data_IF_317574787770
#
_entry.id   IF_317574787770
#
_cell.length_a   1.000
_cell.length_b   1.000
_cell.length_c   1.000
_cell.angle_alpha   90.00
_cell.angle_beta   90.00
_cell.angle_gamma   90.00
#
_symmetry.space_group_name_H-M   'P 1'
#
loop_
_entity.id
_entity.type
_entity.pdbx_description
1 polymer ?
#
# COMPACT_ATOMS: atom_id res chain seq x y z
N UNK A 1 -18.35 2.79 -68.64
CA UNK A 1 -17.13 2.17 -69.15
C UNK A 1 -16.01 2.82 -67.93
N UNK A 2 -15.59 1.84 -67.02
CA UNK A 2 -14.49 1.69 -66.21
C UNK A 2 -15.31 0.50 -65.02
N UNK A 3 -14.72 -0.46 -65.89
CA UNK A 3 -14.91 -1.78 -64.96
C UNK A 3 -13.27 -1.90 -63.50
N UNK A 4 -13.88 -2.15 -63.28
CA UNK A 4 -12.40 -2.53 -62.06
C UNK A 4 -12.90 -3.80 -61.04
N UNK A 5 -11.68 -4.87 -61.50
CA UNK A 5 -11.64 -5.98 -61.20
C UNK A 5 -11.84 -6.30 -59.67
N UNK A 6 -13.46 -7.13 -59.35
CA UNK A 6 -13.46 -8.06 -58.20
C UNK A 6 -12.46 -8.90 -57.79
N UNK A 7 -11.48 -8.90 -56.54
CA UNK A 7 -10.80 -9.77 -56.82
C UNK A 7 -11.14 -10.89 -55.68
N UNK A 8 -11.53 -12.61 -55.97
CA UNK A 8 -12.46 -12.92 -55.71
C UNK A 8 -11.58 -14.58 -54.80
N UNK A 9 -11.23 -13.76 -53.41
CA UNK A 9 -10.95 -14.21 -52.25
C UNK A 9 -11.78 -15.50 -51.97
N UNK A 10 -11.15 -17.01 -51.75
CA UNK A 10 -12.51 -18.24 -51.47
C UNK A 10 -12.54 -17.55 -49.87
N UNK A 11 -13.27 -18.17 -49.28
CA UNK A 11 -13.99 -18.22 -47.94
C UNK A 11 -13.29 -19.35 -47.14
N UNK A 12 -12.73 -18.95 -45.67
CA UNK A 12 -12.74 -20.02 -44.92
C UNK A 12 -13.37 -21.12 -44.50
N UNK A 13 -13.42 -22.53 -44.58
CA UNK A 13 -13.98 -23.53 -44.59
C UNK A 13 -14.30 -23.63 -43.17
N UNK A 14 -15.76 -23.81 -43.00
CA UNK A 14 -16.52 -24.30 -42.00
C UNK A 14 -16.41 -25.70 -41.10
N UNK A 15 -15.25 -25.47 -40.27
CA UNK A 15 -16.00 -27.13 -39.55
C UNK A 15 -17.29 -27.13 -38.58
N UNK A 16 -18.39 -27.25 -38.52
CA UNK A 16 -19.17 -27.63 -38.00
C UNK A 16 -19.23 -29.59 -37.73
N UNK A 17 -19.15 -29.54 -36.54
CA UNK A 17 -19.79 -30.79 -35.77
C UNK A 17 -19.49 -31.82 -35.82
N UNK A 18 -19.07 -32.62 -34.48
CA UNK A 18 -19.38 -33.95 -34.33
C UNK A 18 -19.64 -34.22 -32.51
N UNK A 19 -20.87 -33.88 -32.48
CA UNK A 19 -21.80 -34.72 -30.89
C UNK A 19 -20.83 -36.07 -31.45
N UNK A 20 -20.64 -36.71 -30.00
CA UNK A 20 -20.10 -38.11 -29.33
C UNK A 20 -20.19 -38.32 -27.68
N UNK A 21 -21.56 -38.29 -27.53
CA UNK A 21 -21.65 -39.21 -26.54
C UNK A 21 -21.86 -41.13 -26.52
N UNK A 22 -21.15 -41.35 -25.46
CA UNK A 22 -21.26 -42.52 -24.55
C UNK A 22 -20.42 -42.87 -23.55
N UNK A 23 -20.51 -42.53 -22.16
CA UNK A 23 -21.11 -43.95 -21.90
C UNK A 23 -19.85 -45.27 -21.55
N UNK A 24 -19.17 -45.24 -20.32
CA UNK A 24 -17.85 -46.07 -19.78
C UNK A 24 -18.23 -46.43 -18.42
N UNK A 25 -19.00 -47.00 -17.96
CA UNK A 25 -19.14 -47.16 -16.49
C UNK A 25 -17.64 -48.69 -16.09
N UNK A 26 -17.45 -48.37 -15.41
CA UNK A 26 -16.25 -49.19 -14.83
C UNK A 26 -16.04 -48.58 -13.43
N UNK A 27 -16.91 -49.24 -12.55
CA UNK A 27 -16.94 -50.39 -11.67
C UNK A 27 -15.63 -50.95 -10.42
N UNK A 28 -15.70 -50.74 -9.76
CA UNK A 28 -14.82 -50.98 -8.21
C UNK A 28 -13.35 -51.69 -8.20
N UNK A 29 -12.82 -51.73 -7.10
CA UNK A 29 -13.55 -51.95 -5.78
C UNK A 29 -12.43 -50.89 -4.63
N UNK A 30 -13.35 -50.91 -2.92
CA UNK A 30 -12.21 -50.87 -2.16
C UNK A 30 -11.86 -51.88 -1.18
N UNK A 31 -11.23 -52.15 -0.08
CA UNK A 31 -11.01 -51.66 0.93
C UNK A 31 -9.37 -51.37 1.44
N UNK A 32 -9.42 -50.80 2.41
CA UNK A 32 -8.15 -50.55 3.40
C UNK A 32 -8.29 -50.36 4.88
N UNK A 33 -9.19 -51.07 5.62
CA UNK A 33 -8.84 -50.22 7.47
C UNK A 33 -8.20 -50.95 7.96
N UNK A 34 -6.87 -50.47 8.68
CA UNK A 34 -5.72 -50.78 9.62
C UNK A 34 -5.57 -50.00 10.52
N UNK A 35 -6.24 -50.18 11.64
CA UNK A 35 -5.62 -49.79 13.38
C UNK A 35 -4.03 -49.93 13.30
N UNK A 36 -3.34 -49.18 13.77
CA UNK A 36 -2.44 -49.35 14.48
C UNK A 36 -1.63 -48.17 15.20
N UNK A 37 -1.56 -48.07 16.33
CA UNK A 37 -1.27 -48.14 17.41
C UNK A 37 -0.05 -47.54 18.07
N UNK A 38 0.05 -47.05 19.26
CA UNK A 38 1.05 -45.59 20.02
C UNK A 38 2.47 -46.98 20.22
N UNK A 39 4.01 -46.49 20.15
CA UNK A 39 5.03 -47.32 20.13
C UNK A 39 5.05 -47.24 22.25
N UNK A 40 6.19 -48.58 22.31
CA UNK A 40 5.68 -48.65 23.92
C UNK A 40 7.09 -48.23 24.49
N UNK A 41 6.89 -47.57 25.83
CA UNK A 41 8.27 -47.41 26.60
C UNK A 41 8.82 -48.88 27.02
N UNK A 42 10.59 -48.77 27.11
CA UNK A 42 11.36 -49.69 27.54
C UNK A 42 12.04 -48.93 28.28
N UNK A 43 12.64 -48.88 29.50
CA UNK A 43 13.01 -49.89 30.64
C UNK A 43 14.74 -50.11 30.31
N UNK A 44 15.49 -49.40 30.88
CA UNK A 44 15.82 -50.00 32.07
C UNK A 44 17.18 -50.50 32.40
N UNK A 45 18.11 -50.32 32.62
CA UNK A 45 19.12 -51.02 33.47
C UNK A 45 20.57 -50.52 33.44
N UNK A 46 21.83 -51.11 34.01
CA UNK A 46 22.31 -50.10 35.59
C UNK A 46 23.48 -50.48 35.73
N UNK A 47 24.09 -49.62 36.20
CA UNK A 47 25.10 -49.24 37.33
C UNK A 47 26.61 -49.81 36.73
N UNK A 48 27.41 -49.19 36.76
CA UNK A 48 28.92 -49.55 36.77
C UNK A 48 29.71 -48.45 37.85
N UNK A 49 29.96 -48.97 38.59
CA UNK A 49 31.04 -48.42 39.60
C UNK A 49 32.35 -48.84 39.57
N UNK A 50 32.82 -47.50 39.43
CA UNK A 50 34.50 -47.54 39.29
C UNK A 50 35.55 -46.94 40.49
N UNK A 51 36.41 -47.12 41.17
CA UNK A 51 36.24 -47.20 42.62
C UNK A 51 37.49 -45.99 42.93
N UNK A 52 37.14 -45.55 44.12
CA UNK A 52 38.09 -44.50 44.50
C UNK A 52 39.31 -45.39 45.40
N UNK A 53 40.46 -45.01 44.92
CA UNK A 53 41.85 -45.37 45.40
C UNK A 53 42.83 -44.13 45.45
N UNK A 54 42.85 -43.49 46.65
CA UNK A 54 43.83 -42.73 47.05
C UNK A 54 45.36 -42.35 46.51
N UNK A 55 45.84 -41.17 46.27
CA UNK A 55 47.19 -40.29 46.83
C UNK A 55 47.91 -41.43 46.97
N UNK A 56 49.83 -40.71 47.12
CA UNK A 56 49.83 -38.91 46.73
C UNK A 56 51.08 -38.88 46.18
N UNK A 57 51.14 -37.94 45.62
CA UNK A 57 52.47 -36.92 44.89
C UNK A 57 52.72 -35.69 44.36
N UNK A 58 53.24 -34.95 44.95
CA UNK A 58 53.91 -33.73 44.66
C UNK A 58 53.41 -32.84 43.59
N UNK A 59 53.11 -31.42 44.55
CA UNK A 59 52.87 -30.38 43.42
C UNK A 59 53.90 -29.23 42.91
N UNK A 60 54.97 -29.82 42.19
CA UNK A 60 55.68 -28.60 41.72
C UNK A 60 56.29 -28.89 40.65
N UNK A 61 55.91 -29.55 39.31
CA UNK A 61 56.94 -29.56 38.10
C UNK A 61 56.01 -29.37 36.88
N UNK A 62 54.26 -29.12 36.68
CA UNK A 62 53.98 -28.50 35.53
C UNK A 62 53.75 -27.13 35.33
N UNK A 63 54.00 -26.11 36.85
CA UNK A 63 53.83 -24.89 36.51
C UNK A 63 55.46 -24.12 36.30
N UNK A 64 56.11 -24.96 35.77
CA UNK A 64 57.35 -24.23 35.40
C UNK A 64 57.45 -24.44 33.88
N UNK A 65 56.92 -25.07 33.15
CA UNK A 65 57.04 -25.24 31.67
C UNK A 65 55.81 -24.51 30.81
N UNK A 66 54.81 -23.92 31.71
CA UNK A 66 53.64 -23.11 30.94
C UNK A 66 54.12 -21.24 31.02
N UNK A 67 55.63 -20.85 31.89
CA UNK A 67 56.28 -19.96 31.99
C UNK A 67 57.00 -19.15 30.48
N UNK A 68 57.09 -20.31 29.87
CA UNK A 68 58.29 -19.65 28.14
C UNK A 68 57.29 -19.68 27.17
N UNK A 69 56.13 -19.74 27.03
CA UNK A 69 55.15 -19.87 26.03
C UNK A 69 53.61 -19.45 26.10
N UNK A 70 53.61 -18.35 26.66
CA UNK A 70 52.57 -17.63 26.94
C UNK A 70 52.96 -16.47 25.88
N UNK A 71 52.04 -16.45 24.90
CA UNK A 71 52.37 -15.44 23.29
C UNK A 71 52.08 -14.18 24.26
N UNK A 72 52.84 -13.10 23.67
CA UNK A 72 52.58 -11.50 24.11
C UNK A 72 51.41 -11.66 23.89
N UNK A 73 50.82 -10.62 25.02
CA UNK A 73 49.31 -10.38 25.30
C UNK A 73 48.98 -9.20 24.10
N UNK A 74 49.71 -8.47 23.95
CA UNK A 74 49.59 -7.55 22.85
C UNK A 74 48.82 -8.63 21.25
N UNK A 75 50.23 -9.01 20.72
CA UNK A 75 49.97 -10.07 19.92
C UNK A 75 48.71 -10.83 19.94
N UNK A 76 48.13 -11.40 21.18
CA UNK A 76 46.94 -12.12 21.29
C UNK A 76 45.69 -11.32 21.27
N UNK A 77 45.61 -10.22 22.03
CA UNK A 77 44.97 -8.87 21.57
C UNK A 77 44.39 -8.79 20.17
N UNK A 78 45.63 -8.57 19.38
CA UNK A 78 45.57 -7.94 18.21
C UNK A 78 44.97 -9.07 17.32
N UNK A 79 45.51 -10.25 17.50
CA UNK A 79 45.26 -11.59 16.88
C UNK A 79 43.73 -12.06 17.15
N UNK A 80 42.86 -11.68 17.83
CA UNK A 80 41.93 -11.99 18.30
C UNK A 80 41.02 -10.76 18.24
N UNK A 81 41.46 -9.41 18.15
CA UNK A 81 40.92 -8.32 17.29
C UNK A 81 40.67 -8.54 15.83
N UNK A 82 41.66 -9.30 15.22
CA UNK A 82 41.96 -9.30 13.88
C UNK A 82 40.80 -10.64 13.08
N UNK A 83 41.12 -11.91 14.22
CA UNK A 83 39.91 -12.79 14.11
C UNK A 83 38.53 -12.40 13.86
N UNK A 84 38.39 -11.21 14.86
CA UNK A 84 36.80 -10.90 15.05
C UNK A 84 36.65 -9.82 13.99
N UNK A 85 37.52 -9.39 12.99
CA UNK A 85 37.07 -9.00 12.26
C UNK A 85 37.49 -9.42 10.73
N UNK A 86 38.09 -10.70 10.46
CA UNK A 86 37.89 -11.37 9.31
C UNK A 86 36.80 -11.83 9.46
N UNK A 87 35.94 -12.67 10.57
CA UNK A 87 34.61 -13.25 10.80
C UNK A 87 33.52 -12.64 10.63
N UNK A 88 34.13 -11.29 10.76
CA UNK A 88 32.95 -9.91 10.65
C UNK A 88 32.68 -9.81 8.82
N UNK A 89 33.66 -10.03 8.30
CA UNK A 89 34.27 -9.55 6.54
C UNK A 89 33.57 -11.01 6.32
N UNK A 90 34.22 -11.87 6.65
CA UNK A 90 33.62 -13.19 6.43
C UNK A 90 31.78 -14.03 6.59
N UNK A 91 31.72 -12.99 7.56
CA UNK A 91 30.01 -12.96 8.03
C UNK A 91 29.06 -12.30 6.96
N UNK A 92 29.79 -11.33 6.21
CA UNK A 92 29.31 -10.13 5.74
C UNK A 92 29.52 -10.70 4.43
N UNK A 93 30.18 -11.27 3.72
CA UNK A 93 30.04 -11.75 2.47
C UNK A 93 29.65 -12.96 2.32
N UNK A 94 29.64 -13.65 3.58
CA UNK A 94 28.55 -15.07 3.41
C UNK A 94 27.08 -14.48 3.22
N UNK A 95 26.66 -13.51 4.36
CA UNK A 95 25.71 -13.18 4.44
C UNK A 95 25.12 -12.28 2.90
N UNK A 96 25.67 -11.85 2.01
CA UNK A 96 25.79 -11.13 1.09
C UNK A 96 25.31 -11.87 0.02
N UNK A 97 25.95 -12.95 -0.03
CA UNK A 97 25.98 -14.21 -0.87
C UNK A 97 23.85 -15.44 -0.79
N UNK A 98 24.81 -15.38 0.40
CA UNK A 98 23.07 -15.81 1.25
C UNK A 98 22.06 -15.27 0.36
N UNK A 99 21.71 -13.61 0.21
CA UNK A 99 21.10 -12.95 0.85
C UNK A 99 20.83 -12.54 -1.03
N UNK A 100 22.09 -13.24 -2.20
CA UNK A 100 21.44 -12.93 -3.17
C UNK A 100 20.94 -14.27 -4.29
N UNK A 101 21.09 -15.56 -3.55
CA UNK A 101 20.49 -16.58 -3.46
C UNK A 101 19.34 -16.59 -3.03
N UNK A 102 18.64 -15.86 -2.03
CA UNK A 102 17.87 -15.43 -1.28
C UNK A 102 16.50 -14.68 -2.16
N UNK A 103 17.90 -13.62 -2.84
CA UNK A 103 16.98 -12.33 -3.99
C UNK A 103 16.67 -13.26 -4.71
N UNK A 104 17.96 -14.20 -5.41
CA UNK A 104 17.12 -15.43 -6.66
C UNK A 104 16.02 -15.41 -6.64
N UNK A 105 16.59 -16.48 -5.83
CA UNK A 105 15.35 -17.96 -5.48
C UNK A 105 13.24 -17.12 -5.39
N UNK A 106 13.79 -16.43 -4.16
CA UNK A 106 12.59 -15.34 -4.04
C UNK A 106 12.11 -14.84 -5.29
N UNK A 107 13.17 -13.45 -6.20
CA UNK A 107 12.80 -13.13 -7.17
C UNK A 107 11.67 -14.15 -8.54
N UNK A 108 12.61 -15.25 -8.41
CA UNK A 108 11.99 -16.13 -9.25
C UNK A 108 10.51 -16.94 -9.23
N UNK A 109 10.39 -17.08 -7.96
CA UNK A 109 9.24 -17.59 -7.44
C UNK A 109 7.89 -16.66 -7.40
N UNK A 110 8.46 -15.37 -6.94
CA UNK A 110 7.46 -14.10 -6.99
C UNK A 110 7.26 -14.17 -8.37
N UNK A 111 8.33 -13.78 -9.25
CA UNK A 111 8.13 -14.01 -10.63
C UNK A 111 6.52 -14.56 -11.42
N UNK A 112 7.22 -15.75 -10.93
CA UNK A 112 6.30 -17.13 -11.37
C UNK A 112 4.93 -17.00 -10.86
N UNK A 113 4.84 -16.56 -9.67
CA UNK A 113 3.43 -16.44 -8.98
C UNK A 113 2.65 -14.83 -9.63
N UNK A 114 3.40 -14.08 -10.13
CA UNK A 114 3.24 -12.60 -11.14
C UNK A 114 2.35 -12.98 -11.93
N UNK A 115 3.30 -13.39 -12.71
CA UNK A 115 2.66 -14.57 -14.29
C UNK A 115 1.89 -15.17 -13.95
N UNK A 116 1.26 -16.05 -12.85
CA UNK A 116 0.39 -16.67 -12.97
C UNK A 116 -1.42 -15.57 -12.34
N UNK A 117 -0.83 -14.65 -11.65
CA UNK A 117 -1.73 -13.65 -11.18
C UNK A 117 -1.89 -12.95 -12.25
N UNK A 118 -0.91 -12.47 -13.23
CA UNK A 118 -1.44 -11.37 -14.40
C UNK A 118 -1.71 -11.83 -15.21
N UNK A 119 -1.98 -13.20 -15.92
CA UNK A 119 -2.32 -14.14 -17.04
C UNK A 119 -3.71 -13.42 -17.62
N UNK A 120 -3.17 -13.19 -18.75
CA UNK A 120 -4.35 -12.82 -19.99
C UNK A 120 -5.54 -13.73 -20.02
N UNK A 121 -6.06 -13.49 -18.56
CA UNK A 121 -7.60 -14.52 -19.28
C UNK A 121 -8.67 -13.17 -18.72
N UNK A 122 -9.94 -13.44 -18.99
CA UNK A 122 -11.16 -12.99 -18.79
C UNK A 122 -11.57 -13.09 -17.10
N UNK A 123 -10.76 -13.83 -16.78
CA UNK A 123 -10.68 -14.34 -15.18
C UNK A 123 -10.20 -13.68 -13.98
N UNK A 124 -10.71 -12.72 -12.94
CA UNK A 124 -9.80 -12.42 -11.78
C UNK A 124 -8.67 -12.89 -11.68
N UNK A 125 -7.40 -11.95 -11.08
CA UNK A 125 -6.88 -12.59 -10.04
C UNK A 125 -6.94 -13.63 -9.08
N UNK A 126 -6.11 -14.86 -9.38
CA UNK A 126 -7.10 -15.64 -8.29
C UNK A 126 -5.98 -15.20 -7.27
N UNK A 127 -7.08 -15.32 -5.82
CA UNK A 127 -6.49 -15.21 -4.45
C UNK A 127 -5.70 -15.61 -3.69
N UNK A 128 -5.36 -16.55 -4.07
CA UNK A 128 -3.76 -17.50 -3.62
C UNK A 128 -2.41 -16.80 -4.23
N UNK A 129 -2.59 -16.28 -5.29
CA UNK A 129 -1.46 -15.97 -5.95
C UNK A 129 -1.37 -14.80 -5.24
N UNK A 130 -2.20 -13.75 -4.96
CA UNK A 130 -2.36 -12.63 -4.29
C UNK A 130 -2.27 -12.53 -3.43
N UNK A 131 -2.45 -13.09 -2.36
CA UNK A 131 -1.78 -13.46 -1.09
C UNK A 131 -0.61 -13.73 -0.81
N UNK A 132 -0.48 -14.86 -1.99
CA UNK A 132 1.41 -15.55 -1.69
C UNK A 132 2.20 -14.08 -1.83
N UNK A 133 2.22 -13.28 -3.05
CA UNK A 133 3.07 -12.04 -3.40
C UNK A 133 2.45 -11.10 -2.33
N UNK A 134 1.78 -10.77 -1.58
CA UNK A 134 1.34 -9.70 -0.50
C UNK A 134 1.97 -10.53 0.95
N UNK A 135 2.17 -11.82 1.14
CA UNK A 135 2.46 -12.83 2.15
C UNK A 135 3.90 -12.58 2.27
N UNK A 136 4.40 -12.63 1.11
CA UNK A 136 5.95 -12.57 1.10
C UNK A 136 6.55 -10.99 2.15
N UNK A 137 5.83 -9.91 2.31
CA UNK A 137 5.83 -8.96 2.43
C UNK A 137 6.29 -9.38 4.49
N UNK A 138 5.15 -9.98 4.57
CA UNK A 138 5.22 -10.83 6.32
C UNK A 138 6.10 -11.74 6.68
N UNK A 139 6.78 -12.41 5.61
CA UNK A 139 7.79 -13.39 5.49
C UNK A 139 9.36 -12.60 5.76
N UNK A 140 9.64 -11.36 5.06
CA UNK A 140 10.57 -11.09 5.04
C UNK A 140 10.90 -9.66 5.65
N UNK A 141 12.45 -9.41 6.49
CA UNK A 141 12.95 -8.71 7.12
C UNK A 141 12.03 -6.92 6.06
N UNK A 142 11.96 -5.72 7.11
CA UNK A 142 11.90 -4.76 6.62
C UNK A 142 13.30 -4.11 6.41
N UNK A 143 14.55 -4.77 6.52
CA UNK A 143 15.64 -4.47 6.49
C UNK A 143 16.23 -4.40 5.07
N UNK A 144 15.09 -5.41 4.21
CA UNK A 144 15.37 -5.49 3.09
C UNK A 144 14.26 -5.19 1.90
N UNK A 145 14.86 -4.16 1.15
CA UNK A 145 14.17 -3.45 0.30
C UNK A 145 13.75 -5.04 -1.24
N UNK A 146 12.45 -5.38 -0.83
CA UNK A 146 11.84 -6.34 -1.90
C UNK A 146 11.02 -5.43 -3.08
N UNK A 147 10.51 -3.87 -2.93
CA UNK A 147 9.99 -3.26 -4.08
C UNK A 147 10.35 -2.95 -5.27
N UNK A 148 12.27 -3.09 -5.29
CA UNK A 148 12.40 -2.38 -6.11
C UNK A 148 12.34 -3.47 -7.40
N UNK A 149 12.25 -4.89 -7.40
CA UNK A 149 12.64 -6.06 -8.32
C UNK A 149 10.61 -6.09 -8.25
N UNK A 150 10.32 -5.77 -7.31
CA UNK A 150 8.53 -6.25 -7.48
C UNK A 150 7.81 -4.83 -7.98
N UNK A 151 8.05 -3.78 -8.23
CA UNK A 151 7.12 -2.69 -8.80
C UNK A 151 7.98 -2.51 -10.29
N UNK A 152 9.28 -2.41 -10.34
CA UNK A 152 9.71 -3.04 -11.73
C UNK A 152 9.08 -4.49 -12.55
N UNK A 153 8.77 -5.48 -12.26
CA UNK A 153 7.83 -6.67 -12.52
C UNK A 153 6.69 -6.02 -13.09
N UNK A 154 5.77 -5.50 -12.07
CA UNK A 154 4.89 -5.25 -11.91
C UNK A 154 4.45 -4.18 -13.26
N UNK A 155 5.32 -3.25 -12.83
CA UNK A 155 5.62 -2.05 -14.28
C UNK A 155 5.91 -2.60 -15.42
N UNK A 156 6.75 -3.83 -15.76
CA UNK A 156 6.49 -4.38 -17.17
C UNK A 156 5.19 -5.41 -17.24
N UNK A 157 4.92 -5.56 -16.36
CA UNK A 157 3.06 -6.39 -16.71
C UNK A 157 1.70 -5.04 -17.38
N UNK A 158 2.18 -3.75 -16.35
CA UNK A 158 1.17 -2.65 -16.60
C UNK A 158 1.56 -2.48 -18.43
N UNK A 159 2.55 -2.10 -18.91
CA UNK A 159 3.13 -1.93 -20.37
C UNK A 159 2.42 -2.69 -21.30
N UNK A 160 1.95 -3.79 -20.20
CA UNK A 160 1.95 -5.19 -21.91
C UNK A 160 0.36 -4.53 -22.37
N UNK A 161 0.60 -4.95 -23.97
CA UNK A 161 -0.48 -4.52 -24.62
C UNK A 161 -2.22 -4.98 -24.37
N UNK A 162 -2.52 -5.95 -23.66
CA UNK A 162 -3.51 -6.72 -22.77
C UNK A 162 -4.06 -5.93 -21.88
N UNK A 163 -5.14 -5.19 -22.04
CA UNK A 163 -5.75 -4.78 -20.80
C UNK A 163 -5.92 -5.43 -19.83
N UNK A 164 -6.19 -6.75 -20.03
CA UNK A 164 -6.52 -8.11 -18.29
C UNK A 164 -5.71 -7.91 -17.64
N UNK A 165 -3.99 -8.37 -18.63
CA UNK A 165 -3.03 -8.12 -17.89
C UNK A 165 -2.46 -6.76 -17.19
N UNK A 166 -2.71 -5.59 -17.31
CA UNK A 166 -2.41 -4.23 -16.89
C UNK A 166 -3.55 -4.28 -15.63
N UNK A 167 -4.60 -4.68 -15.70
CA UNK A 167 -5.58 -4.18 -14.86
C UNK A 167 -5.25 -5.91 -13.58
N UNK A 168 -5.33 -6.64 -13.60
CA UNK A 168 -4.64 -7.46 -13.11
C UNK A 168 -3.02 -7.14 -12.07
N UNK A 169 -1.81 -6.20 -12.91
CA UNK A 169 -1.09 -5.89 -12.43
C UNK A 169 -1.40 -4.53 -11.20
N UNK A 170 -2.34 -3.60 -11.91
CA UNK A 170 -2.72 -2.91 -10.72
C UNK A 170 -3.42 -3.26 -9.65
N UNK A 171 -4.27 -3.97 -9.50
CA UNK A 171 -5.15 -5.02 -8.69
C UNK A 171 -4.08 -5.44 -7.60
N UNK A 172 -2.91 -6.02 -8.41
CA UNK A 172 -2.08 -6.43 -7.24
C UNK A 172 -0.80 -5.71 -6.56
N UNK A 173 -1.01 -3.94 -7.66
CA UNK A 173 -0.13 -3.68 -6.80
C UNK A 173 -1.32 -2.67 -5.63
N UNK A 174 -2.30 -2.42 -6.08
CA UNK A 174 -3.49 -2.18 -4.97
C UNK A 174 -3.33 -3.37 -3.41
N UNK A 175 -3.12 -4.44 -3.95
CA UNK A 175 -3.41 -5.48 -2.64
C UNK A 175 -1.89 -4.94 -2.02
N UNK A 176 -0.57 -4.92 -2.42
CA UNK A 176 0.33 -4.45 -1.82
C UNK A 176 0.66 -3.14 -1.15
N UNK A 177 -0.31 -2.20 -1.62
CA UNK A 177 -0.69 -0.74 -0.66
C UNK A 177 -1.50 -0.90 0.36
N UNK A 178 -2.59 -1.98 0.40
CA UNK A 178 -3.41 -1.94 1.14
C UNK A 178 -3.51 -3.16 2.63
N UNK A 179 -3.05 -4.45 1.84
CA UNK A 179 -2.60 -5.93 2.46
C UNK A 179 -1.14 -5.93 2.80
N UNK A 180 0.00 -5.12 1.94
CA UNK A 180 1.16 -5.51 2.44
C UNK A 180 1.42 -5.05 3.77
N UNK A 181 2.74 -5.78 4.53
CA UNK A 181 3.19 -5.50 5.86
C UNK A 181 3.39 -3.87 6.13
N UNK A 182 2.57 -4.04 7.67
CA UNK A 182 2.66 -2.31 8.18
C UNK A 182 4.57 -1.71 8.18
N UNK A 183 5.16 -3.00 8.60
CA UNK A 183 6.73 -2.35 8.69
C UNK A 183 8.01 -1.94 6.81
N UNK A 184 6.79 -2.66 5.94
CA UNK A 184 7.06 -2.61 4.58
C UNK A 184 6.50 -1.42 4.15
N UNK A 185 5.74 -0.83 4.74
CA UNK A 185 4.95 0.62 3.92
C UNK A 185 5.76 1.50 3.34
N UNK A 186 6.69 2.15 4.49
CA UNK A 186 7.52 2.97 4.17
C UNK A 186 8.65 3.13 2.76
N UNK A 187 9.54 1.76 2.61
CA UNK A 187 9.81 1.11 1.57
C UNK A 187 9.25 1.35 0.43
N UNK A 188 8.13 0.53 0.82
CA UNK A 188 6.88 0.99 -0.89
C UNK A 188 6.42 2.17 -1.40
N UNK A 189 6.28 2.78 -0.62
CA UNK A 189 6.04 4.56 -1.01
C UNK A 189 7.36 5.48 -1.41
N UNK A 190 8.65 4.96 -0.88
CA UNK A 190 9.67 5.57 -1.26
C UNK A 190 10.16 5.04 -2.49
N UNK A 191 10.22 4.12 -2.88
CA UNK A 191 10.62 3.25 -4.09
C UNK A 191 9.76 3.38 -5.22
N UNK A 192 8.17 3.22 -4.72
CA UNK A 192 7.54 4.03 -6.01
C UNK A 192 7.82 5.08 -6.25
N UNK A 193 7.74 6.55 -5.43
CA UNK A 193 7.98 7.74 -5.69
C UNK A 193 9.71 8.34 -6.38
N UNK A 194 10.58 6.78 -6.14
CA UNK A 194 12.00 7.23 -6.10
C UNK A 194 11.79 6.36 -8.21
N UNK A 195 11.10 5.45 -8.39
CA UNK A 195 10.89 4.86 -10.09
C UNK A 195 10.30 5.90 -10.44
N UNK A 196 9.10 6.32 -10.34
CA UNK A 196 8.35 7.34 -10.84
C UNK A 196 8.46 8.65 -11.56
N UNK A 197 9.82 9.16 -10.67
CA UNK A 197 10.98 10.11 -11.62
C UNK A 197 12.15 9.76 -12.42
N UNK A 198 12.68 8.29 -11.66
CA UNK A 198 13.24 7.23 -13.12
C UNK A 198 12.70 7.57 -14.40
N UNK A 199 13.51 7.80 -15.20
CA UNK A 199 13.21 6.78 -16.74
C UNK A 199 13.57 4.81 -16.68
N UNK A 200 12.20 4.41 -17.42
CA UNK A 200 12.57 3.19 -17.54
C UNK A 200 13.58 2.95 -19.06
N UNK A 201 14.07 1.91 -18.63
CA UNK A 201 15.63 1.92 -19.83
C UNK A 201 15.10 1.40 -20.79
N UNK A 202 13.80 0.47 -20.91
CA UNK A 202 13.39 -0.48 -21.62
C UNK A 202 12.83 0.68 -22.53
N UNK A 203 11.95 1.21 -22.38
CA UNK A 203 10.68 2.42 -22.91
C UNK A 203 11.10 3.57 -22.80
N UNK A 204 12.28 4.18 -22.44
CA UNK A 204 12.92 5.72 -22.19
C UNK A 204 11.97 6.73 -21.72
N UNK A 205 10.60 6.58 -21.23
CA UNK A 205 10.04 7.26 -20.24
C UNK A 205 9.53 6.62 -19.00
N UNK A 206 9.23 7.67 -17.91
CA UNK A 206 9.09 7.55 -16.85
C UNK A 206 8.33 6.21 -16.40
N UNK A 207 8.85 5.24 -15.18
CA UNK A 207 7.93 4.40 -14.15
C UNK A 207 6.37 4.91 -14.28
N UNK A 208 5.60 4.17 -14.31
CA UNK A 208 3.76 4.44 -13.62
C UNK A 208 3.71 5.84 -14.77
N UNK A 209 3.83 5.79 -16.05
CA UNK A 209 3.73 6.72 -16.80
C UNK A 209 2.13 6.62 -17.39
N UNK A 210 0.89 7.87 -16.89
CA UNK A 210 -0.34 6.98 -17.19
C UNK A 210 -0.25 7.17 -18.73
N UNK A 211 0.48 7.97 -20.01
CA UNK A 211 0.53 7.94 -21.26
C UNK A 211 0.71 6.27 -21.64
N UNK A 212 1.83 5.77 -21.03
CA UNK A 212 2.38 4.60 -21.43
C UNK A 212 1.47 3.33 -20.78
N UNK A 213 0.80 3.28 -19.74
CA UNK A 213 0.07 2.26 -19.05
C UNK A 213 -1.26 1.75 -20.00
N UNK A 214 -1.93 3.42 -20.35
CA UNK A 214 -2.84 3.81 -21.80
C UNK A 214 -2.16 3.17 -23.00
N UNK A 215 -1.52 2.98 -23.08
CA UNK A 215 -1.15 3.04 -24.51
C UNK A 215 -1.62 1.59 -25.13
N UNK A 216 -2.24 0.56 -24.60
CA UNK A 216 -2.31 -0.92 -25.10
C UNK A 216 -3.61 -1.22 -26.00
N UNK A 217 -3.99 -1.95 -26.37
CA UNK A 217 -4.80 -2.04 -27.46
C UNK A 217 -5.66 -1.32 -28.18
N UNK A 218 -6.28 -0.81 -29.17
CA UNK A 218 -7.37 0.19 -29.62
C UNK A 218 -7.99 -0.27 -29.58
N UNK A 219 -8.70 -1.64 -29.87
CA UNK A 219 -9.82 -2.60 -30.10
C UNK A 219 -11.08 -2.03 -29.73
N UNK A 220 -12.20 -1.77 -30.14
CA UNK A 220 -13.37 -1.24 -29.84
C UNK A 220 -13.78 -1.53 -28.73
N UNK A 221 -13.97 -3.14 -28.72
CA UNK A 221 -14.24 -3.88 -26.97
C UNK A 221 -13.84 -3.16 -25.93
N UNK A 222 -12.12 -2.89 -26.13
CA UNK A 222 -11.36 -2.63 -24.80
C UNK A 222 -11.51 -1.29 -24.42
N UNK A 223 -12.61 -0.30 -25.16
CA UNK A 223 -12.27 1.27 -25.05
C UNK A 223 -12.99 1.77 -23.61
N UNK A 224 -13.94 0.67 -23.68
CA UNK A 224 -14.55 1.12 -22.38
C UNK A 224 -14.01 0.89 -21.03
N UNK A 225 -13.40 -0.40 -21.03
CA UNK A 225 -12.40 -1.24 -19.95
C UNK A 225 -11.07 0.00 -19.65
N UNK A 226 -10.28 0.65 -20.75
CA UNK A 226 -9.47 1.33 -20.58
C UNK A 226 -9.68 3.00 -19.69
N UNK A 227 -11.12 3.15 -20.52
CA UNK A 227 -11.44 4.23 -19.64
C UNK A 227 -11.79 4.07 -18.07
N UNK A 228 -12.30 2.59 -17.52
CA UNK A 228 -12.33 2.61 -16.44
C UNK A 228 -10.58 2.60 -15.09
N UNK A 229 -9.60 1.67 -16.36
CA UNK A 229 -8.33 1.23 -16.12
C UNK A 229 -7.71 2.75 -15.90
N UNK A 230 -7.87 3.39 -16.61
CA UNK A 230 -7.28 5.09 -16.50
C UNK A 230 -7.90 5.66 -14.64
N UNK A 231 -9.17 5.42 -14.47
CA UNK A 231 -9.37 5.71 -13.16
C UNK A 231 -8.75 4.91 -11.84
N UNK A 232 -8.80 3.66 -12.25
CA UNK A 232 -8.58 2.96 -11.26
C UNK A 232 -6.73 3.29 -11.06
N UNK A 233 -6.06 3.36 -12.38
CA UNK A 233 -4.38 3.56 -12.42
C UNK A 233 -4.15 4.55 -11.62
N UNK A 234 -5.02 5.89 -11.67
CA UNK A 234 -4.72 7.17 -11.17
C UNK A 234 -5.26 6.75 -9.54
N UNK A 235 -6.32 6.21 -8.71
CA UNK A 235 -6.40 5.85 -7.80
C UNK A 235 -5.40 5.05 -6.97
N UNK A 236 -5.24 3.78 -7.55
CA UNK A 236 -4.00 2.86 -7.26
C UNK A 236 -3.50 3.59 -7.32
N UNK A 237 -2.30 4.50 -8.09
CA UNK A 237 -1.01 4.87 -7.94
C UNK A 237 -1.34 6.22 -6.85
N UNK A 238 -2.25 6.98 -6.75
CA UNK A 238 -2.54 7.74 -5.64
C UNK A 238 -2.42 7.08 -3.96
N UNK A 239 -3.08 6.44 -4.42
CA UNK A 239 -3.17 5.17 -3.21
C UNK A 239 -2.04 4.97 -2.16
N UNK A 240 -1.21 4.24 -3.33
CA UNK A 240 -0.22 3.53 -3.11
C UNK A 240 1.30 4.36 -2.46
N UNK A 241 1.09 5.76 -2.78
CA UNK A 241 2.01 6.84 -2.63
C UNK A 241 1.90 7.31 -1.24
N UNK A 242 0.43 7.45 -0.95
CA UNK A 242 -0.25 8.46 0.11
C UNK A 242 -0.19 7.72 1.40
N UNK A 243 -0.96 6.23 1.02
CA UNK A 243 -1.15 5.74 2.23
C UNK A 243 -0.82 4.13 2.18
N UNK A 244 -0.70 3.06 3.12
CA UNK A 244 -0.48 2.21 3.36
C UNK A 244 -1.44 1.47 4.43
N UNK A 245 -1.45 0.09 4.36
CA UNK A 245 -2.04 -0.98 5.29
C UNK A 245 -3.78 -0.21 5.11
N UNK A 246 -4.77 -0.39 6.23
CA UNK A 246 -6.06 0.52 6.26
C UNK A 246 -5.81 1.38 6.99
N UNK A 247 -4.79 2.49 6.09
CA UNK A 247 -4.68 3.86 6.50
C UNK A 247 -4.51 3.70 7.52
N UNK A 248 -3.10 3.25 8.51
CA UNK A 248 -2.61 3.02 9.67
C UNK A 248 -2.40 4.77 10.29
N UNK A 249 -1.58 5.55 9.19
CA UNK A 249 -0.72 6.89 9.39
C UNK A 249 -2.36 7.45 9.95
N UNK A 250 -3.43 7.26 9.56
CA UNK A 250 -4.28 7.81 10.39
C UNK A 250 -5.38 7.28 11.74
N UNK A 251 -5.13 5.86 11.63
CA UNK A 251 -5.63 5.22 12.63
C UNK A 251 -4.68 5.30 14.33
N UNK A 252 -3.66 5.22 13.55
CA UNK A 252 -2.19 4.23 14.58
C UNK A 252 -2.64 5.57 16.18
N UNK A 253 -2.36 5.02 17.14
CA UNK A 253 -1.59 5.76 18.47
C UNK A 253 -0.39 6.17 18.19
N UNK A 254 -0.38 7.41 18.54
CA UNK A 254 1.00 8.03 18.78
C UNK A 254 2.03 6.86 19.60
N UNK A 255 3.46 6.76 19.23
CA UNK A 255 3.81 5.82 20.45
C UNK A 255 4.37 6.45 21.16
N UNK A 256 4.12 6.38 22.06
CA UNK A 256 4.31 6.93 23.41
C UNK A 256 5.90 6.65 24.01
N UNK A 257 6.56 7.48 23.70
CA UNK A 257 7.96 7.04 24.24
C UNK A 257 7.88 8.11 25.61
N UNK A 258 8.09 7.08 26.67
CA UNK A 258 7.72 7.25 28.11
C UNK A 258 8.79 8.21 28.32
N UNK A 259 9.86 8.72 28.20
CA UNK A 259 10.92 10.05 27.44
C UNK A 259 10.45 10.95 27.58
N UNK A 260 9.23 11.41 26.23
CA UNK A 260 8.70 12.73 26.00
C UNK A 260 7.56 12.74 26.14
N UNK A 261 7.12 14.08 25.87
CA UNK A 261 5.61 14.74 26.15
C UNK A 261 5.03 14.22 25.05
N UNK A 262 3.42 13.36 24.65
CA UNK A 262 3.09 12.89 23.66
C UNK A 262 2.91 13.98 22.72
N UNK A 263 3.22 13.71 21.18
CA UNK A 263 2.70 14.69 20.06
C UNK A 263 1.55 14.85 20.15
N UNK A 264 0.75 16.33 19.49
CA UNK A 264 -0.42 15.90 19.77
C UNK A 264 -0.85 15.39 18.38
N UNK A 265 -2.04 15.06 18.77
CA UNK A 265 -3.02 14.23 17.49
C UNK A 265 -2.86 14.24 16.24
N UNK A 266 -2.76 16.24 16.13
CA UNK A 266 -2.64 16.82 14.37
C UNK A 266 -1.24 16.63 14.17
N UNK A 267 -0.47 16.43 15.30
CA UNK A 267 0.86 16.09 14.16
C UNK A 267 1.60 15.14 13.74
N UNK A 268 0.39 14.07 14.21
CA UNK A 268 0.75 12.32 14.26
C UNK A 268 -0.16 11.47 13.27
N UNK A 269 -1.42 12.01 13.56
CA UNK A 269 -2.80 10.98 13.00
C UNK A 269 -3.35 12.29 11.97
N UNK A 270 -4.28 13.36 12.56
CA UNK A 270 -4.58 14.26 11.79
C UNK A 270 -4.27 15.63 11.01
N UNK A 271 -3.09 15.00 10.27
CA UNK A 271 -2.11 15.93 10.05
C UNK A 271 -3.26 16.89 8.98
N UNK A 272 -2.47 17.77 8.12
CA UNK A 272 -2.99 18.73 6.94
C UNK A 272 -2.82 17.81 5.64
N UNK A 273 -1.28 17.29 5.50
CA UNK A 273 -1.43 16.39 4.38
C UNK A 273 -2.13 15.28 4.35
N UNK A 274 -2.68 14.44 5.48
CA UNK A 274 -3.38 13.50 5.44
C UNK A 274 -4.49 13.88 4.64
N UNK A 275 -5.41 15.10 5.22
CA UNK A 275 -7.04 15.66 4.47
C UNK A 275 -6.82 15.88 3.51
N UNK A 276 -5.72 16.25 2.95
CA UNK A 276 -5.37 16.86 1.36
C UNK A 276 -5.73 15.45 0.82
N UNK A 277 -4.53 14.62 1.28
CA UNK A 277 -4.04 13.45 0.59
C UNK A 277 -5.74 12.16 0.58
N UNK A 278 -6.37 12.14 1.76
CA UNK A 278 -8.16 11.54 2.06
C UNK A 278 -8.67 12.07 0.90
N UNK A 279 -8.96 13.36 0.80
CA UNK A 279 -10.03 14.18 -0.10
C UNK A 279 -9.70 14.09 -1.34
N UNK A 280 -8.25 13.80 -2.02
CA UNK A 280 -7.96 13.56 -3.59
C UNK A 280 -8.00 12.00 -3.68
N UNK A 281 -7.60 10.87 -2.92
CA UNK A 281 -8.20 9.66 -2.73
C UNK A 281 -9.59 9.43 -2.84
N UNK A 282 -10.60 10.08 -2.19
CA UNK A 282 -12.10 9.95 -2.26
C UNK A 282 -12.50 10.45 -3.11
N UNK A 283 -12.07 11.68 -3.94
CA UNK A 283 -12.72 11.81 -5.40
C UNK A 283 -11.73 10.91 -6.30
N UNK A 284 -10.70 10.64 -6.58
CA UNK A 284 -10.23 9.14 -7.07
C UNK A 284 -11.25 8.02 -7.50
N UNK A 285 -11.47 7.44 -5.92
CA UNK A 285 -12.16 6.33 -5.44
C UNK A 285 -13.51 6.25 -6.15
N UNK A 286 -13.96 7.52 -6.14
CA UNK A 286 -15.75 8.27 -6.71
C UNK A 286 -15.61 8.05 -8.04
N UNK A 287 -14.76 8.63 -8.95
CA UNK A 287 -14.58 8.14 -9.97
C UNK A 287 -14.43 6.78 -10.59
N UNK A 288 -13.96 5.61 -9.79
CA UNK A 288 -14.09 4.59 -10.06
C UNK A 288 -15.20 3.33 -10.49
N UNK A 289 -16.26 4.33 -10.20
CA UNK A 289 -17.94 3.81 -10.07
C UNK A 289 -18.11 3.12 -11.63
N UNK A 290 -17.94 1.77 -12.08
CA UNK A 290 -18.42 1.24 -12.94
C UNK A 290 -19.51 2.19 -13.95
N UNK A 291 -19.60 2.94 -15.37
CA UNK A 291 -20.58 2.52 -16.40
C UNK A 291 -20.83 1.97 -17.06
N UNK A 292 -21.46 1.81 -17.88
CA UNK A 292 -22.28 0.57 -18.12
C UNK A 292 -21.35 0.48 -19.50
N UNK A 293 -21.72 -0.76 -19.51
CA UNK A 293 -20.13 -1.80 -20.24
C UNK A 293 -19.36 -1.80 -19.98
N UNK A 294 -18.65 -1.16 -18.83
CA UNK A 294 -17.31 -1.52 -18.01
C UNK A 294 -17.15 -2.66 -16.94
N UNK A 295 -18.52 -3.23 -17.32
CA UNK A 295 -18.49 -4.48 -16.63
C UNK A 295 -18.12 -6.06 -16.73
N UNK A 296 -16.97 -6.23 -15.74
CA UNK A 296 -16.94 -7.63 -16.33
C UNK A 296 -15.87 -8.48 -14.52
N UNK A 297 -16.01 -9.48 -14.77
CA UNK A 297 -15.01 -9.87 -13.55
C UNK A 297 -13.57 -9.52 -13.09
N UNK A 298 -13.13 -8.69 -14.12
CA UNK A 298 -11.59 -8.05 -13.37
C UNK A 298 -11.74 -6.37 -12.73
N UNK A 299 -12.80 -6.12 -13.42
CA UNK A 299 -12.82 -4.73 -13.12
C UNK A 299 -14.14 -4.23 -11.76
N UNK A 300 -15.03 -5.48 -11.55
CA UNK A 300 -15.70 -5.79 -10.68
C UNK A 300 -14.96 -6.27 -9.39
N UNK A 301 -13.80 -6.71 -8.92
CA UNK A 301 -13.11 -7.06 -8.18
C UNK A 301 -12.39 -5.99 -7.96
N UNK A 302 -12.18 -5.03 -8.80
CA UNK A 302 -10.88 -3.69 -8.99
C UNK A 302 -12.22 -2.54 -7.98
N UNK A 303 -13.31 -2.46 -8.23
CA UNK A 303 -14.00 -1.21 -8.12
C UNK A 303 -14.58 -1.77 -6.61
N UNK A 304 -14.89 -3.56 -5.88
CA UNK A 304 -14.84 -3.88 -4.75
C UNK A 304 -14.16 -3.55 -4.03
N UNK A 305 -12.28 -3.72 -4.58
CA UNK A 305 -11.62 -3.03 -3.73
C UNK A 305 -10.87 -1.90 -3.12
N UNK A 306 -11.93 -1.09 -4.17
CA UNK A 306 -11.91 0.04 -4.10
C UNK A 306 -12.97 0.96 -3.12
N UNK A 307 -13.97 0.18 -2.79
CA UNK A 307 -15.33 0.80 -2.16
C UNK A 307 -14.85 0.15 -0.66
N UNK A 308 -14.12 -0.92 -0.56
CA UNK A 308 -13.46 -1.46 0.93
C UNK A 308 -12.05 -0.87 1.57
N UNK A 309 -11.54 -0.19 0.62
CA UNK A 309 -10.63 0.71 1.00
C UNK A 309 -11.26 2.36 0.98
N UNK A 310 -12.44 2.36 0.87
CA UNK A 310 -12.94 4.07 1.08
C UNK A 310 -13.79 3.46 2.55
N UNK A 311 -14.19 2.48 2.62
CA UNK A 311 -14.75 1.87 3.87
C UNK A 311 -14.02 1.88 5.28
N UNK A 312 -12.55 1.60 4.99
CA UNK A 312 -11.62 1.55 5.47
C UNK A 312 -11.18 3.12 5.81
N UNK A 313 -11.17 3.71 4.81
CA UNK A 313 -10.58 5.61 5.28
C UNK A 313 -11.26 6.15 6.06
N UNK A 314 -13.11 5.81 5.96
CA UNK A 314 -14.01 6.30 6.80
C UNK A 314 -13.76 6.14 8.13
N UNK A 315 -13.58 4.35 8.38
CA UNK A 315 -13.19 4.11 9.45
C UNK A 315 -12.01 4.41 10.33
N UNK A 316 -10.80 4.62 9.85
CA UNK A 316 -9.91 5.26 10.12
C UNK A 316 -10.08 6.68 10.61
N UNK A 317 -10.14 7.73 9.80
CA UNK A 317 -11.09 8.99 10.33
C UNK A 317 -11.56 8.94 11.49
N UNK A 318 -12.46 7.90 11.27
CA UNK A 318 -13.55 7.98 12.14
C UNK A 318 -12.97 7.58 13.72
N UNK A 319 -12.34 6.80 13.78
CA UNK A 319 -11.27 6.25 14.86
C UNK A 319 -10.26 7.25 15.42
N UNK A 320 -9.80 7.99 14.78
CA UNK A 320 -9.01 9.00 14.59
C UNK A 320 -9.87 10.39 15.52
N UNK A 321 -10.77 10.63 14.52
CA UNK A 321 -11.52 12.08 15.48
C UNK A 321 -12.27 11.10 17.05
N UNK A 322 -12.92 10.04 16.83
CA UNK A 322 -12.92 9.57 18.03
C UNK A 322 -12.21 9.88 19.33
N UNK A 323 -10.33 9.34 19.15
CA UNK A 323 -9.88 10.14 19.94
C UNK A 323 -9.48 11.43 20.27
N UNK A 324 -9.36 12.45 19.38
CA UNK A 324 -9.44 13.65 19.59
C UNK A 324 -10.35 14.37 20.06
N UNK A 325 -11.38 13.80 20.08
CA UNK A 325 -12.97 14.75 20.69
C UNK A 325 -13.04 13.84 21.79
N UNK A 326 -12.23 12.74 22.41
CA UNK A 326 -12.71 12.05 23.91
C UNK A 326 -12.08 13.05 24.70
N UNK A 327 -10.79 13.64 24.39
CA UNK A 327 -9.84 14.73 25.43
C UNK A 327 -10.87 15.84 25.27
N UNK A 328 -10.93 15.83 26.46
CA UNK A 328 -11.42 17.14 27.06
C UNK A 328 -10.61 19.11 26.38
N UNK A 329 -8.99 18.92 26.21
CA UNK A 329 -8.02 20.14 25.59
C UNK A 329 -7.24 19.25 24.60
N UNK A 330 -8.28 18.33 23.58
CA UNK A 330 -7.59 17.95 22.40
C UNK A 330 -5.66 17.91 22.62
N UNK A 331 -4.99 17.77 24.01
CA UNK A 331 -3.76 17.27 24.54
C UNK A 331 -3.12 17.90 23.60
N UNK A 332 -3.20 19.29 23.51
CA UNK A 332 -2.63 20.38 22.27
C UNK A 332 -2.35 20.10 21.25
N UNK A 333 -3.89 19.33 20.27
CA UNK A 333 -3.79 19.65 18.77
C UNK A 333 -4.52 20.70 18.69
N UNK A 334 -4.24 20.78 17.29
CA UNK A 334 -5.17 22.17 16.64
C UNK A 334 -6.54 22.07 16.60
N UNK A 335 -6.79 22.88 16.82
CA UNK A 335 -8.73 22.65 17.14
C UNK A 335 -9.44 23.35 16.14
N UNK A 336 -8.73 24.01 15.35
CA UNK A 336 -9.24 24.49 13.95
C UNK A 336 -9.27 23.66 12.60
N UNK A 337 -7.55 22.60 12.95
CA UNK A 337 -7.47 21.09 11.95
C UNK A 337 -8.06 19.91 12.05
N UNK A 338 -8.89 20.22 13.25
CA UNK A 338 -9.72 18.86 14.23
C UNK A 338 -11.38 19.14 13.67
N UNK A 339 -11.24 20.85 13.66
CA UNK A 339 -13.12 21.06 13.13
C UNK A 339 -12.90 20.53 11.47
N UNK A 340 -11.67 21.13 10.46
CA UNK A 340 -11.82 20.65 9.59
C UNK A 340 -11.64 19.30 8.61
N UNK A 341 -11.40 18.04 9.79
CA UNK A 341 -11.52 16.83 9.77
C UNK A 341 -12.81 16.22 9.96
N UNK A 342 -13.58 16.73 10.88
CA UNK A 342 -15.14 17.01 11.16
C UNK A 342 -15.78 17.53 9.90
N UNK A 343 -15.72 18.33 9.72
CA UNK A 343 -16.40 18.53 8.53
C UNK A 343 -16.28 17.57 7.03
N UNK A 344 -14.88 17.37 6.82
CA UNK A 344 -15.07 16.90 6.04
C UNK A 344 -15.37 14.92 6.33
N UNK A 345 -15.13 14.52 7.31
CA UNK A 345 -15.80 13.32 7.81
C UNK A 345 -17.66 13.76 7.78
N UNK A 346 -17.99 14.60 8.29
CA UNK A 346 -19.78 14.85 7.64
C UNK A 346 -20.12 15.05 6.29
N UNK A 347 -19.91 15.49 5.96
CA UNK A 347 -20.18 16.57 4.83
C UNK A 347 -19.40 15.63 3.06
N UNK A 348 -18.49 15.30 3.21
CA UNK A 348 -17.60 14.25 1.71
C UNK A 348 -17.59 12.81 2.18
N UNK A 349 -16.82 13.05 3.07
CA UNK A 349 -15.82 10.89 3.03
C UNK A 349 -17.35 9.95 3.50
N UNK A 350 -17.73 10.42 4.69
CA UNK A 350 -19.41 9.10 4.79
C UNK A 350 -20.13 9.37 4.05
N UNK A 351 -20.63 10.59 3.66
CA UNK A 351 -21.91 10.61 2.82
C UNK A 351 -21.41 9.90 1.51
N UNK A 352 -20.50 10.45 0.85
CA UNK A 352 -19.76 10.33 -0.36
C UNK A 352 -19.99 8.39 -0.38
N UNK A 353 -18.72 8.08 0.43
CA UNK A 353 -18.71 6.90 0.46
C UNK A 353 -19.72 5.77 0.69
N UNK A 354 -21.01 6.13 1.42
CA UNK A 354 -21.85 5.65 1.67
C UNK A 354 -22.67 4.96 0.06
N UNK A 355 -22.64 7.03 -0.67
CA UNK A 355 -23.55 6.28 -1.98
C UNK A 355 -22.47 5.79 -2.61
N UNK A 356 -21.26 5.59 -2.90
CA UNK A 356 -20.38 4.54 -3.56
C UNK A 356 -21.04 3.41 -3.35
N UNK A 357 -20.95 2.65 -2.08
CA UNK A 357 -20.93 1.63 -1.57
C UNK A 357 -22.64 0.89 -1.74
N UNK A 358 -23.45 2.12 -1.95
CA UNK A 358 -25.00 1.81 -2.35
C UNK A 358 -25.03 1.54 -3.64
N UNK A 359 -24.48 2.15 -4.49
CA UNK A 359 -24.25 1.97 -6.01
C UNK A 359 -23.65 1.15 -6.48
N UNK A 360 -22.35 0.33 -5.79
CA UNK A 360 -21.44 -0.32 -5.99
C UNK A 360 -22.48 -2.01 -6.15
N UNK A 361 -22.53 -2.17 -4.61
CA UNK A 361 -23.06 -3.79 -4.07
C UNK A 361 -24.05 -4.07 -5.12
N UNK A 362 -25.22 -3.39 -5.91
CA UNK A 362 -26.01 -4.01 -6.85
C UNK A 362 -25.25 -4.49 -7.64
N UNK A 363 -24.16 -3.73 -8.14
CA UNK A 363 -23.29 -3.96 -9.55
C UNK A 363 -22.39 -5.21 -9.33
N UNK A 364 -22.36 -5.56 -7.63
CA UNK A 364 -21.24 -6.36 -7.55
C UNK A 364 -22.03 -8.01 -7.39
N UNK A 365 -23.32 -7.52 -6.87
CA UNK A 365 -24.39 -9.27 -6.60
C UNK A 365 -23.88 -9.68 -7.92
N UNK A 366 -24.16 -9.12 -9.08
CA UNK A 366 -24.35 -10.25 -10.12
C UNK A 366 -22.92 -10.95 -10.15
N UNK A 367 -21.55 -10.62 -9.79
CA UNK A 367 -20.43 -11.30 -9.85
C UNK A 367 -20.08 -12.01 -8.55
N UNK A 368 -20.98 -12.56 -7.66
CA UNK A 368 -20.96 -12.92 -6.33
C UNK A 368 -20.19 -12.13 -5.10
N UNK A 369 -19.86 -10.77 -5.48
CA UNK A 369 -18.82 -10.57 -4.53
C UNK A 369 -19.91 -9.07 -4.01
N UNK A 370 -19.65 -9.03 -2.41
CA UNK A 370 -20.28 -8.34 -1.26
C UNK A 370 -19.11 -7.78 -0.96
N UNK A 371 -19.80 -6.10 -0.46
CA UNK A 371 -19.72 -5.33 0.71
C UNK A 371 -19.84 -5.48 1.76
N UNK A 372 -19.06 -5.11 2.41
CA UNK A 372 -19.99 -5.28 4.10
C UNK A 372 -20.86 -4.18 4.16
N UNK A 373 -22.01 -4.69 4.97
CA UNK A 373 -23.15 -3.85 5.23
C UNK A 373 -23.08 -2.76 5.94
N UNK A 374 -21.88 -2.67 6.97
CA UNK A 374 -21.32 -1.81 8.05
C UNK A 374 -20.28 -1.22 7.70
N UNK A 375 -20.32 0.46 7.63
CA UNK A 375 -19.18 1.40 7.07
C UNK A 375 -18.36 1.02 8.43
N UNK A 376 -18.27 -0.02 9.38
CA UNK A 376 -17.29 -0.02 10.61
C UNK A 376 -17.43 1.14 11.41
N UNK A 377 -16.35 1.77 11.94
CA UNK A 377 -16.31 2.43 13.35
C UNK A 377 -16.77 4.01 12.43
N UNK A 378 -18.01 4.42 13.85
CA UNK A 378 -18.32 5.88 13.19
C UNK A 378 -17.87 6.88 14.16
N UNK A 379 -18.32 8.44 14.46
CA UNK A 379 -18.20 9.48 15.01
C UNK A 379 -19.84 9.55 15.31
N UNK A 380 -19.73 9.21 16.90
CA UNK A 380 -20.85 9.61 17.34
C UNK A 380 -21.82 11.16 17.15
N UNK A 381 -22.67 11.32 16.87
CA UNK A 381 -23.45 12.80 16.51
C UNK A 381 -22.74 13.89 17.52
N UNK A 382 -22.76 13.52 19.25
CA UNK A 382 -22.44 14.29 20.22
C UNK A 382 -20.78 14.88 19.75
N UNK A 383 -19.80 13.88 19.80
CA UNK A 383 -18.04 14.13 19.51
C UNK A 383 -18.70 15.23 18.00
N UNK A 384 -19.34 14.51 17.01
CA UNK A 384 -18.98 15.36 15.89
C UNK A 384 -19.86 17.13 15.88
N UNK A 385 -21.09 17.50 17.25
CA UNK A 385 -21.49 18.27 16.74
C UNK A 385 -20.64 19.03 17.90
N UNK A 386 -19.64 18.73 19.17
CA UNK A 386 -18.75 19.04 19.77
C UNK A 386 -17.71 19.46 18.69
N UNK A 387 -16.70 18.41 17.98
CA UNK A 387 -15.92 19.15 16.81
C UNK A 387 -16.16 20.00 16.17
N UNK A 388 -17.40 20.30 15.27
CA UNK A 388 -17.93 21.11 14.46
C UNK A 388 -18.12 22.78 15.15
N UNK A 389 -18.16 22.98 16.68
CA UNK A 389 -18.54 24.10 17.52
C UNK A 389 -17.10 24.57 17.85
N UNK A 390 -16.13 23.94 17.89
CA UNK A 390 -14.49 23.79 18.62
C UNK A 390 -13.72 25.54 18.29
N UNK A 391 -14.35 26.43 17.68
CA UNK A 391 -13.95 27.70 17.42
C UNK A 391 -14.91 28.57 18.43
N UNK A 392 -16.05 28.21 18.56
CA UNK A 392 -16.89 29.00 19.31
C UNK A 392 -16.82 28.76 20.84
N UNK A 393 -16.10 28.23 21.21
CA UNK A 393 -16.06 28.07 22.54
C UNK A 393 -14.54 29.06 23.38
N UNK A 394 -13.57 28.97 22.18
CA UNK A 394 -11.85 29.77 22.53
C UNK A 394 -12.50 31.36 22.23
N UNK A 395 -13.49 31.40 22.24
CA UNK A 395 -13.99 33.22 21.95
C UNK A 395 -14.98 33.62 23.48
N UNK A 396 -15.58 32.77 23.82
CA UNK A 396 -16.69 32.73 24.95
C UNK A 396 -16.23 32.53 26.72
N UNK A 397 -14.19 31.89 26.76
CA UNK A 397 -14.24 31.97 28.05
C UNK A 397 -13.45 33.04 28.27
N UNK A 398 -13.22 34.11 27.46
CA UNK A 398 -12.94 35.30 28.16
C UNK A 398 -13.47 36.36 28.54
N UNK A 399 -14.76 36.28 28.71
CA UNK A 399 -15.73 36.97 29.16
C UNK A 399 -16.36 36.78 30.11
N UNK A 400 -15.61 35.98 30.96
CA UNK A 400 -17.14 35.60 32.43
C UNK A 400 -16.28 35.97 33.51
N UNK A 401 -15.26 36.70 33.76
CA UNK A 401 -14.89 36.99 35.06
C UNK A 401 -14.45 38.74 34.84
N UNK A 402 -15.65 39.26 35.00
CA UNK A 402 -15.37 40.86 35.48
C UNK A 402 -16.42 41.35 35.19
N UNK A 403 -17.44 41.32 36.54
CA UNK A 403 -18.81 41.81 36.61
C UNK A 403 -18.97 41.82 38.17
N UNK A 404 -18.34 42.21 38.83
CA UNK A 404 -18.99 43.09 40.16
C UNK A 404 -18.46 44.36 40.73
N UNK A 405 -18.82 45.08 40.71
CA UNK A 405 -19.01 46.57 40.75
C UNK A 405 -19.78 47.64 40.12
N UNK A 406 -21.43 47.86 40.58
CA UNK A 406 -22.08 48.55 41.05
C UNK A 406 -21.56 50.18 40.43
N UNK A 407 -22.43 51.13 39.41
CA UNK A 407 -22.59 52.50 39.93
C UNK A 407 -22.94 53.40 38.68
N UNK A 408 -24.68 54.12 38.30
CA UNK A 408 -25.10 54.88 38.50
C UNK A 408 -24.76 55.87 36.28
N UNK A 409 -25.69 56.30 36.11
CA UNK A 409 -26.85 56.93 36.04
C UNK A 409 -26.83 57.50 35.06
N UNK A 410 -28.79 57.71 34.39
CA UNK A 410 -29.12 58.52 33.47
C UNK A 410 -28.49 59.42 32.53
N UNK A 411 -29.03 59.54 31.00
CA UNK A 411 -30.16 60.17 30.48
C UNK A 411 -30.11 60.17 28.96
N UNK A 412 -31.14 59.50 28.44
CA UNK A 412 -32.17 60.60 27.37
C UNK A 412 -31.20 61.15 26.47
N UNK A 413 -31.55 60.98 25.38
CA UNK A 413 -32.60 61.98 23.70
C UNK A 413 -32.49 61.02 22.74
N UNK A 414 -33.49 61.50 22.01
CA UNK A 414 -34.43 60.95 20.62
C UNK A 414 -33.75 61.12 19.44
N UNK A 415 -34.74 60.62 18.73
CA UNK A 415 -34.88 60.73 17.24
C UNK A 415 -33.86 60.10 15.89
N UNK A 416 -34.50 59.95 14.79
CA UNK A 416 -35.81 59.71 14.31
C UNK A 416 -34.99 59.47 12.87
N UNK A 417 -36.15 58.72 11.83
CA UNK A 417 -36.32 58.77 10.52
C UNK A 417 -35.50 57.68 9.67
N UNK A 418 -36.18 56.85 9.31
CA UNK A 418 -36.33 56.76 7.71
C UNK A 418 -35.83 56.25 6.86
N UNK A 419 -35.29 55.32 5.62
CA UNK A 419 -36.72 55.53 4.96
C UNK A 419 -36.05 54.63 3.62
N UNK A 420 -36.48 53.42 3.87
CA UNK A 420 -36.46 52.42 1.77
C UNK A 420 -36.90 53.34 0.62
N UNK A 421 -36.37 53.68 -0.38
CA UNK A 421 -36.84 52.22 -1.04
C UNK A 421 -35.70 51.63 -2.09
N UNK A 422 -36.18 50.48 -2.51
CA UNK A 422 -35.88 50.04 -4.29
C UNK A 422 -35.21 51.52 -4.87
N UNK A 423 -34.36 49.80 -6.48
CA UNK A 423 -35.10 49.83 -7.74
C UNK A 423 -33.81 49.15 -8.24
N UNK A 424 -34.66 48.60 -9.38
CA UNK A 424 -34.17 46.73 -10.03
C UNK A 424 -33.01 47.32 -11.03
N UNK A 425 -32.46 46.66 -12.07
CA UNK A 425 -32.30 45.97 -13.50
C UNK A 425 -30.94 45.91 -13.71
N UNK A 426 -30.48 45.08 -13.94
CA UNK A 426 -30.63 44.06 -15.00
C UNK A 426 -29.68 44.13 -16.25
N UNK A 427 -29.35 43.22 -16.84
CA UNK A 427 -28.32 43.40 -18.20
C UNK A 427 -27.10 43.13 -17.97
N UNK A 428 -25.74 42.70 -18.85
CA UNK A 428 -25.79 41.57 -19.56
C UNK A 428 -24.25 41.66 -20.29
N UNK A 429 -23.46 40.59 -20.48
CA UNK A 429 -22.42 40.67 -21.84
C UNK A 429 -21.32 40.77 -21.43
N UNK A 430 -20.97 39.67 -22.08
CA UNK A 430 -19.56 39.44 -22.44
C UNK A 430 -18.17 39.68 -21.93
N UNK A 431 -17.13 38.48 -21.82
CA UNK A 431 -15.98 38.11 -22.79
C UNK A 431 -15.51 39.17 -22.76
N UNK A 432 -13.96 38.35 -22.10
CA UNK A 432 -12.47 38.64 -22.55
C UNK A 432 -12.03 37.77 -22.06
N UNK A 433 -11.07 36.75 -22.73
CA UNK A 433 -9.38 35.90 -22.72
C UNK A 433 -8.30 36.49 -22.10
N UNK A 434 -8.41 35.78 -21.05
CA UNK A 434 -6.58 36.14 -20.00
C UNK A 434 -5.88 34.90 -20.41
N UNK A 435 -5.12 34.66 -21.46
CA UNK A 435 -4.07 33.86 -22.15
C UNK A 435 -3.12 34.03 -20.80
N UNK A 436 -2.31 33.29 -20.72
CA UNK A 436 -0.66 33.43 -20.12
C UNK A 436 -0.31 33.22 -19.01
N UNK A 437 0.39 32.18 -18.63
CA UNK A 437 1.60 32.48 -17.88
C UNK A 437 2.22 31.13 -17.37
N UNK A 438 3.20 30.45 -18.16
CA UNK A 438 3.94 29.31 -17.86
C UNK A 438 5.08 29.92 -17.31
N UNK A 439 5.25 29.53 -15.75
CA UNK A 439 6.74 29.33 -15.15
C UNK A 439 7.67 29.11 -15.96
N UNK A 440 8.59 29.51 -16.48
CA UNK A 440 10.05 29.45 -17.22
C UNK A 440 10.23 28.31 -16.29
N UNK A 441 11.43 27.70 -17.41
CA UNK A 441 12.39 26.61 -16.61
C UNK A 441 13.58 27.53 -15.98
N UNK A 442 13.75 26.75 -14.13
CA UNK A 442 14.67 26.73 -13.78
C UNK A 442 15.83 25.52 -14.40
N UNK A 443 16.66 26.42 -14.68
CA UNK A 443 18.27 25.57 -15.20
C UNK A 443 18.81 24.62 -14.41
N UNK A 444 19.33 23.61 -14.77
CA UNK A 444 20.25 22.90 -14.92
C UNK A 444 21.42 23.15 -13.49
N UNK A 445 21.25 22.10 -12.54
CA UNK A 445 22.66 21.61 -12.26
C UNK A 445 22.55 19.92 -12.44
N UNK A 446 22.93 19.36 -13.27
CA UNK A 446 23.50 17.76 -13.55
C UNK A 446 24.25 17.81 -12.55
N UNK A 447 24.32 16.64 -11.50
CA UNK A 447 25.24 16.49 -11.05
C UNK A 447 25.05 14.76 -11.60
N UNK A 448 25.79 14.59 -12.56
CA UNK A 448 26.85 13.11 -13.57
C UNK A 448 27.37 12.46 -12.59
N UNK A 449 26.14 11.56 -11.20
CA UNK A 449 26.91 10.72 -11.07
C UNK A 449 27.14 9.34 -11.84
N UNK A 450 28.17 9.16 -12.66
CA UNK A 450 28.64 8.15 -13.81
C UNK A 450 28.84 6.72 -12.64
N UNK A 451 27.88 5.92 -12.95
CA UNK A 451 27.80 4.74 -12.48
C UNK A 451 28.26 3.88 -13.37
N UNK A 452 29.61 3.56 -13.40
CA UNK A 452 30.20 3.22 -14.73
C UNK A 452 29.72 1.11 -14.57
N UNK A 453 28.84 0.35 -15.09
CA UNK A 453 28.34 -0.73 -15.04
C UNK A 453 29.77 -1.97 -15.63
N UNK A 454 30.38 -2.28 -14.99
CA UNK A 454 31.23 -3.47 -15.31
C UNK A 454 30.55 -4.36 -15.83
N UNK A 455 30.61 -4.57 -17.05
CA UNK A 455 30.31 -5.89 -18.24
C UNK A 455 30.77 -7.80 -17.73
N UNK A 456 29.81 -7.91 -17.08
CA UNK A 456 30.46 -8.88 -16.57
C UNK A 456 29.86 -9.89 -18.10
N UNK A 457 31.60 -9.99 -18.99
CA UNK A 457 31.53 -11.20 -19.89
C UNK A 457 31.42 -12.25 -19.56
N UNK A 458 30.00 -13.28 -19.75
CA UNK A 458 29.78 -14.26 -19.97
C UNK A 458 30.25 -15.15 -21.12
N UNK A 459 31.61 -15.92 -20.54
CA UNK A 459 32.19 -16.72 -21.22
C UNK A 459 31.43 -18.08 -21.34
N UNK A 460 31.18 -18.32 -22.39
CA UNK A 460 29.86 -19.73 -22.92
C UNK A 460 31.47 -21.00 -23.16
N UNK A 461 31.80 -21.18 -21.87
CA UNK A 461 32.41 -22.75 -22.24
C UNK A 461 31.49 -23.99 -22.51
N UNK A 462 31.27 -24.39 -24.02
CA UNK A 462 30.95 -25.55 -24.26
C UNK A 462 31.51 -25.81 -25.64
N UNK A 463 32.79 -26.18 -25.23
CA UNK A 463 33.38 -27.13 -26.86
C UNK A 463 34.57 -27.61 -25.86
N UNK A 464 34.04 -28.90 -25.74
CA UNK A 464 35.19 -30.14 -24.76
C UNK A 464 34.75 -31.64 -25.24
#
# INVERSE_FOLDING_TARGET
EEEEEEEDYPPPRSRTSAKRSSAGTSRRPPPSAGRRGPPPRRGGRPGSVVPYTRQPAGPTAFLQRLGESMPDTTALREAAAASVKAARETTSSLSSNIYRDLKGLTSSELEQVMLKATKPDDTPAKGKHVERLVGVTYQISPRYDIYDAVLRKLWGKMCEKDWRTTMKALYVLHRFSADGAPEHAASLKARLRELRRTKDPKRKDKFFNSKQLLAGDAKPENIKFRAFMSRYAHYVLLRAQCFSGMFEEISSEPKVDKKKPPKPITSTALRTEHLEAASMLLKAGLACQLKDGEECENTAIAVERVASDLIGLTSAVAMALNRALKDVDLKGGDPALVKKWCEFYSEQLLPQTKSMVKKTSSRLDAYGLFLPSRMGTSVSRELLSKGLNLDTEAGMESIAEEEDEEGGDATDDASKSSSEPSVEKAEEAQDEDTVDAEPEADEDEEVEDEYEYEEEEYYDDEDE
#
